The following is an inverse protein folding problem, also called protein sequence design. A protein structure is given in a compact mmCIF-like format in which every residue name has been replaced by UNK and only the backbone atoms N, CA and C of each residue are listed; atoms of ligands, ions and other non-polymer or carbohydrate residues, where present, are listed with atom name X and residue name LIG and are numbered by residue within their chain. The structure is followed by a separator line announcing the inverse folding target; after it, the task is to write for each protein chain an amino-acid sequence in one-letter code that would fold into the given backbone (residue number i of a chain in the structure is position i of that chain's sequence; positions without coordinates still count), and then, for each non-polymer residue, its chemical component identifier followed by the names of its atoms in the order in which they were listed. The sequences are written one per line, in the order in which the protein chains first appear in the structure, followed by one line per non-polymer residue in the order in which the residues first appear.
data_IF_262334006540
#
_entry.id   IF_262334006540
#
_cell.length_a   1.000
_cell.length_b   1.000
_cell.length_c   1.000
_cell.angle_alpha   90.00
_cell.angle_beta   90.00
_cell.angle_gamma   90.00
#
_symmetry.space_group_name_H-M   'P 1'
#
loop_
_entity.id
_entity.type
_entity.pdbx_description
1 polymer ?
#
# COMPACT_ATOMS: atom_id res chain seq x y z
N UNK A 1 33.66 6.53 -28.98
CA UNK A 1 32.23 6.51 -28.81
C UNK A 1 31.97 5.46 -28.90
N UNK A 2 31.17 4.86 -28.39
CA UNK A 2 29.84 3.65 -29.15
C UNK A 2 28.38 4.50 -29.46
N UNK A 3 27.98 3.30 -30.04
CA UNK A 3 26.23 3.30 -30.30
C UNK A 3 25.30 3.40 -29.14
N UNK A 4 24.40 3.66 -29.15
CA UNK A 4 23.78 4.79 -29.75
C UNK A 4 24.81 6.37 -29.14
N UNK A 5 24.54 6.85 -30.38
CA UNK A 5 25.76 8.40 -30.17
C UNK A 5 24.60 9.48 -29.88
N UNK A 6 25.40 10.11 -28.74
CA UNK A 6 24.36 11.66 -28.50
C UNK A 6 25.28 12.48 -28.57
N UNK A 7 24.88 13.82 -28.99
CA UNK A 7 25.63 15.12 -28.72
C UNK A 7 24.84 15.91 -28.42
N UNK A 8 25.16 17.21 -27.68
CA UNK A 8 24.40 18.10 -27.30
C UNK A 8 24.84 19.65 -27.44
N UNK A 9 24.49 20.23 -28.17
CA UNK A 9 24.77 21.43 -28.91
C UNK A 9 25.37 22.28 -27.42
N UNK A 10 26.35 23.21 -27.58
CA UNK A 10 26.77 24.21 -26.51
C UNK A 10 25.76 24.38 -26.08
N UNK A 11 24.98 25.59 -26.61
CA UNK A 11 23.48 26.20 -25.76
C UNK A 11 22.85 25.41 -25.05
N UNK A 12 22.57 24.19 -25.51
CA UNK A 12 21.67 23.17 -24.60
C UNK A 12 22.71 22.51 -23.00
N UNK A 13 23.51 22.25 -23.80
CA UNK A 13 24.86 22.09 -22.06
C UNK A 13 24.40 23.02 -21.33
N UNK A 14 24.66 24.08 -21.55
CA UNK A 14 25.10 25.67 -21.10
C UNK A 14 23.52 26.08 -20.39
N UNK A 15 22.58 25.47 -21.39
CA UNK A 15 20.60 25.75 -20.56
C UNK A 15 21.03 24.43 -19.28
N UNK A 16 21.10 23.20 -19.11
CA UNK A 16 21.02 22.40 -18.52
C UNK A 16 22.10 23.00 -17.53
N UNK A 17 22.69 23.14 -17.34
CA UNK A 17 24.03 24.09 -16.41
C UNK A 17 23.45 25.02 -15.56
N UNK A 18 22.89 25.61 -16.64
CA UNK A 18 22.27 27.48 -15.47
C UNK A 18 20.92 26.98 -14.64
N UNK A 19 20.37 25.66 -15.18
CA UNK A 19 18.88 25.34 -14.53
C UNK A 19 19.06 23.75 -14.32
N UNK A 20 19.80 23.31 -13.23
CA UNK A 20 19.81 22.08 -13.00
C UNK A 20 18.54 21.31 -13.06
N UNK A 21 17.70 20.08 -13.05
CA UNK A 21 16.87 19.36 -12.59
C UNK A 21 17.04 19.23 -11.32
N UNK A 22 15.84 18.48 -10.31
CA UNK A 22 15.75 18.09 -8.77
C UNK A 22 16.11 16.79 -8.63
N UNK A 23 16.68 16.20 -7.96
CA UNK A 23 17.44 14.70 -7.43
C UNK A 23 16.24 14.24 -7.01
N UNK A 24 16.18 12.83 -7.11
CA UNK A 24 14.81 12.06 -6.71
C UNK A 24 15.46 11.17 -5.08
N UNK A 25 14.59 11.86 -4.10
CA UNK A 25 14.53 10.70 -2.47
C UNK A 25 13.31 9.58 -2.86
N UNK A 26 13.95 8.46 -1.91
CA UNK A 26 13.08 7.63 -1.23
C UNK A 26 12.83 7.31 0.09
N UNK A 27 11.75 7.35 0.96
CA UNK A 27 11.86 6.81 2.10
C UNK A 27 10.35 5.89 2.49
N UNK A 28 10.75 5.19 3.14
CA UNK A 28 9.46 4.11 3.32
C UNK A 28 9.63 3.76 5.02
N UNK A 29 9.16 4.09 5.86
CA UNK A 29 9.35 3.54 7.17
C UNK A 29 7.64 2.31 7.12
N UNK A 30 8.00 1.45 8.35
CA UNK A 30 6.61 0.96 8.67
C UNK A 30 7.06 0.36 9.84
N UNK A 31 5.88 0.20 11.01
CA UNK A 31 5.79 0.36 12.28
C UNK A 31 4.54 -0.58 12.42
N UNK A 32 4.38 -1.61 13.19
CA UNK A 32 3.37 -2.41 13.69
C UNK A 32 4.27 -3.48 14.71
N UNK A 33 3.74 -3.65 15.83
CA UNK A 33 2.28 -3.96 16.20
C UNK A 33 2.38 -3.96 17.35
N UNK A 34 1.23 -3.47 17.91
CA UNK A 34 0.61 -3.66 19.62
C UNK A 34 -0.52 -4.78 19.71
N UNK A 35 -0.39 -5.97 19.77
CA UNK A 35 -1.73 -6.66 20.60
C UNK A 35 -1.27 -7.38 22.08
N UNK A 36 -2.59 -6.98 23.09
CA UNK A 36 -2.58 -7.18 24.09
C UNK A 36 -3.45 -8.27 24.17
N UNK A 37 -3.85 -9.25 25.20
CA UNK A 37 -5.22 -9.94 25.12
C UNK A 37 -5.32 -9.63 26.89
N UNK A 38 -6.31 -9.81 27.62
CA UNK A 38 -6.62 -9.77 28.70
C UNK A 38 -7.60 -10.91 29.26
N UNK A 39 -7.57 -12.01 29.83
CA UNK A 39 -8.62 -12.81 30.35
C UNK A 39 -9.53 -12.44 31.33
N UNK A 40 -10.61 -12.94 31.11
CA UNK A 40 -11.93 -12.03 32.04
C UNK A 40 -12.02 -13.48 32.61
N UNK A 41 -12.35 -12.93 34.24
CA UNK A 41 -12.90 -13.72 35.36
C UNK A 41 -13.75 -14.79 35.57
N UNK A 42 -13.84 -15.39 36.50
CA UNK A 42 -14.75 -16.38 36.62
C UNK A 42 -16.32 -16.34 37.01
N UNK A 43 -17.04 -17.10 36.87
CA UNK A 43 -18.42 -16.88 37.00
C UNK A 43 -18.99 -16.99 38.39
N UNK A 44 -19.75 -16.17 38.83
CA UNK A 44 -20.42 -15.68 39.98
C UNK A 44 -21.41 -16.61 40.32
N UNK A 45 -21.28 -17.74 41.44
CA UNK A 45 -21.82 -18.96 42.12
C UNK A 45 -23.14 -18.36 42.39
N UNK A 46 -24.54 -18.93 41.88
CA UNK A 46 -25.57 -18.38 42.33
C UNK A 46 -25.99 -19.22 43.82
N UNK A 47 -25.98 -19.05 44.60
CA UNK A 47 -26.55 -19.69 46.48
C UNK A 47 -27.57 -19.77 46.24
N UNK A 48 -28.03 -20.87 46.74
CA UNK A 48 -29.37 -21.62 46.53
C UNK A 48 -30.04 -21.33 48.12
N UNK A 49 -31.77 -20.85 48.19
CA UNK A 49 -32.49 -21.15 49.21
C UNK A 49 -32.29 -21.34 50.37
N UNK A 50 -31.81 -21.02 51.64
CA UNK A 50 -32.09 -21.27 53.07
C UNK A 50 -33.25 -22.44 53.28
N UNK A 51 -33.26 -23.45 53.59
CA UNK A 51 -34.80 -24.20 53.35
C UNK A 51 -35.29 -24.27 55.22
N UNK A 52 -36.51 -24.39 55.04
CA UNK A 52 -37.12 -24.38 56.28
C UNK A 52 -37.02 -25.34 57.37
N UNK A 53 -36.62 -24.80 58.62
CA UNK A 53 -35.93 -25.93 59.72
C UNK A 53 -37.16 -26.89 60.10
N UNK A 54 -36.63 -28.49 60.38
CA UNK A 54 -38.37 -29.04 60.92
C UNK A 54 -37.71 -28.78 62.46
N UNK A 55 -39.05 -27.98 62.34
CA UNK A 55 -39.29 -27.22 63.39
C UNK A 55 -40.55 -28.36 64.36
N UNK A 56 -39.92 -28.60 65.99
CA UNK A 56 -40.38 -29.58 66.68
C UNK A 56 -42.00 -28.64 66.39
N UNK A 57 -42.71 -29.89 66.44
CA UNK A 57 -44.25 -29.52 66.74
C UNK A 57 -44.73 -28.65 67.97
N UNK A 58 -45.28 -28.15 67.76
CA UNK A 58 -46.16 -26.81 68.90
C UNK A 58 -46.89 -28.25 69.32
N UNK A 59 -47.66 -29.34 68.52
CA UNK A 59 -47.93 -30.36 69.64
C UNK A 59 -47.17 -31.04 70.52
N UNK A 60 -46.04 -30.94 70.56
CA UNK A 60 -44.97 -31.03 72.00
C UNK A 60 -45.25 -30.33 72.89
N UNK A 61 -45.59 -29.19 72.76
CA UNK A 61 -44.64 -27.80 73.72
C UNK A 61 -46.54 -28.35 74.15
N UNK A 62 -47.43 -28.72 73.41
CA UNK A 62 -48.72 -28.92 74.65
C UNK A 62 -48.74 -30.01 75.34
N UNK A 63 -48.22 -31.24 74.60
CA UNK A 63 -48.42 -32.60 75.35
C UNK A 63 -47.82 -32.61 76.58
N UNK A 64 -46.65 -31.98 77.05
CA UNK A 64 -45.89 -31.51 77.88
C UNK A 64 -46.53 -31.02 79.09
N UNK A 65 -47.37 -29.68 78.53
CA UNK A 65 -48.61 -29.33 79.32
C UNK A 65 -49.62 -30.10 80.21
N UNK A 66 -50.01 -30.93 78.83
CA UNK A 66 -51.31 -31.92 79.24
C UNK A 66 -50.61 -32.90 80.15
N UNK A 67 -49.23 -33.54 80.12
CA UNK A 67 -48.50 -34.30 80.81
C UNK A 67 -48.68 -33.72 82.64
N UNK A 68 -48.22 -32.50 82.67
CA UNK A 68 -48.02 -31.61 83.82
C UNK A 68 -49.23 -31.80 84.52
N UNK A 69 -50.83 -31.39 83.86
CA UNK A 69 -52.24 -31.32 84.37
C UNK A 69 -52.26 -32.84 84.86
N UNK A 70 -51.98 -33.73 84.32
CA UNK A 70 -52.14 -35.08 84.65
C UNK A 70 -51.36 -35.79 85.83
N UNK A 71 -50.37 -35.15 86.35
CA UNK A 71 -49.72 -35.47 87.02
C UNK A 71 -49.58 -34.75 88.71
N UNK A 72 -50.60 -33.44 88.36
CA UNK A 72 -50.16 -32.14 89.26
C UNK A 72 -52.07 -33.04 89.91
N UNK A 73 -52.65 -33.88 88.86
CA UNK A 73 -53.89 -34.66 89.42
C UNK A 73 -53.86 -35.76 90.55
N UNK A 74 -53.03 -36.56 89.47
CA UNK A 74 -53.07 -38.00 90.12
C UNK A 74 -51.84 -38.50 91.01
N UNK A 75 -51.01 -37.88 90.90
CA UNK A 75 -49.55 -37.59 92.24
C UNK A 75 -50.49 -37.56 93.57
N UNK A 76 -51.39 -36.72 93.54
CA UNK A 76 -51.94 -36.39 95.00
C UNK A 76 -53.12 -37.61 95.09
N UNK A 77 -53.78 -38.02 94.05
CA UNK A 77 -54.88 -39.13 94.76
C UNK A 77 -54.08 -40.65 94.85
N UNK A 78 -53.13 -40.65 93.78
CA UNK A 78 -52.11 -41.93 94.82
C UNK A 78 -51.44 -41.55 95.66
N UNK A 79 -50.78 -40.87 96.48
CA UNK A 79 -50.26 -40.68 97.62
C UNK A 79 -51.40 -40.84 98.40
N UNK A 80 -52.09 -40.39 98.68
CA UNK A 80 -53.93 -40.67 99.29
C UNK A 80 -53.67 -41.85 99.39
N UNK A 81 -53.87 -42.43 98.70
CA UNK A 81 -53.97 -44.40 98.98
C UNK A 81 -53.28 -45.00 99.73
N UNK A 82 -52.19 -44.23 99.36
CA UNK A 82 -50.84 -45.05 100.29
C UNK A 82 -50.49 -44.42 101.74
N UNK A 83 -51.27 -43.55 102.08
CA UNK A 83 -51.29 -42.89 103.53
C UNK A 83 -49.96 -42.28 103.95
N UNK A 84 -49.63 -41.67 102.97
CA UNK A 84 -48.74 -40.10 102.73
C UNK A 84 -48.86 -39.57 103.48
N UNK A 85 -48.05 -38.45 104.13
CA UNK A 85 -48.40 -37.21 105.14
C UNK A 85 -48.53 -36.06 103.83
N UNK A 86 -49.22 -34.76 104.22
CA UNK A 86 -49.77 -34.21 103.32
C UNK A 86 -48.47 -33.27 102.52
N UNK A 87 -47.70 -33.00 103.36
CA UNK A 87 -46.07 -32.38 103.24
C UNK A 87 -45.47 -33.37 102.49
N UNK A 88 -45.59 -34.66 102.06
CA UNK A 88 -44.46 -35.73 101.78
C UNK A 88 -45.47 -35.54 100.31
N UNK A 89 -46.55 -35.43 99.67
CA UNK A 89 -47.01 -35.21 99.06
C UNK A 89 -46.86 -34.00 98.15
N UNK A 90 -46.74 -32.71 98.90
CA UNK A 90 -46.78 -31.69 98.18
C UNK A 90 -45.13 -31.09 97.77
N UNK A 91 -44.17 -31.94 98.51
CA UNK A 91 -43.20 -32.39 98.26
C UNK A 91 -42.66 -32.77 96.28
N UNK A 92 -43.47 -33.81 96.08
CA UNK A 92 -43.24 -35.20 95.10
C UNK A 92 -44.13 -34.28 94.04
N UNK A 93 -45.30 -33.51 94.05
CA UNK A 93 -46.22 -32.66 93.05
C UNK A 93 -45.05 -31.22 92.76
N UNK A 94 -44.68 -30.81 93.61
CA UNK A 94 -43.84 -29.65 93.46
C UNK A 94 -42.52 -30.02 92.84
N UNK A 95 -41.55 -31.13 92.66
CA UNK A 95 -40.34 -31.77 92.38
C UNK A 95 -41.31 -32.11 91.32
N UNK A 96 -41.87 -32.59 90.55
CA UNK A 96 -42.65 -33.00 89.18
C UNK A 96 -42.99 -31.96 88.44
N UNK A 97 -43.07 -31.05 89.43
CA UNK A 97 -44.08 -29.49 88.17
C UNK A 97 -42.75 -28.91 87.58
N UNK A 98 -41.66 -28.80 88.65
CA UNK A 98 -39.80 -28.15 88.48
C UNK A 98 -39.65 -29.08 87.44
N UNK A 99 -39.74 -30.10 87.63
CA UNK A 99 -39.01 -30.90 86.21
C UNK A 99 -39.88 -30.81 85.05
N UNK A 100 -41.11 -31.04 84.81
CA UNK A 100 -41.86 -30.73 83.69
C UNK A 100 -41.54 -29.36 83.19
N UNK A 101 -41.67 -28.21 84.25
CA UNK A 101 -41.50 -26.70 83.79
C UNK A 101 -39.85 -26.64 83.08
N UNK A 102 -39.26 -27.31 83.63
CA UNK A 102 -37.60 -27.48 83.05
C UNK A 102 -37.76 -28.25 81.68
N UNK A 103 -38.36 -29.18 81.34
CA UNK A 103 -38.58 -29.91 80.09
C UNK A 103 -39.09 -28.70 78.90
N UNK A 104 -40.38 -28.29 79.46
CA UNK A 104 -40.97 -27.53 78.35
C UNK A 104 -39.83 -26.20 78.17
N UNK A 105 -39.16 -25.29 78.98
CA UNK A 105 -38.31 -24.21 78.93
C UNK A 105 -37.35 -24.91 78.40
N UNK A 106 -36.77 -25.71 78.54
CA UNK A 106 -35.50 -26.60 77.32
C UNK A 106 -36.01 -26.73 76.07
N UNK A 107 -37.17 -27.28 75.81
CA UNK A 107 -37.97 -27.57 74.73
C UNK A 107 -38.29 -26.23 73.99
N UNK A 108 -38.69 -25.30 74.37
CA UNK A 108 -39.24 -23.77 74.35
C UNK A 108 -37.90 -23.16 73.48
N UNK A 109 -37.13 -22.66 74.37
CA UNK A 109 -35.36 -22.48 74.56
C UNK A 109 -34.93 -22.93 73.28
N UNK A 110 -34.73 -24.23 72.88
CA UNK A 110 -34.85 -25.03 71.62
C UNK A 110 -35.10 -24.45 70.29
N UNK A 111 -36.79 -24.14 70.54
CA UNK A 111 -37.37 -23.86 69.09
C UNK A 111 -36.79 -22.21 69.08
N UNK A 112 -37.13 -21.54 70.14
CA UNK A 112 -36.80 -19.92 69.84
C UNK A 112 -35.28 -19.78 69.39
N UNK A 113 -34.47 -20.85 69.77
CA UNK A 113 -33.07 -20.53 69.08
C UNK A 113 -32.95 -21.17 67.87
N UNK A 114 -33.49 -21.62 67.19
CA UNK A 114 -33.86 -22.70 65.82
C UNK A 114 -34.53 -21.78 64.91
N UNK A 115 -35.45 -21.36 65.34
CA UNK A 115 -36.41 -19.84 64.93
C UNK A 115 -35.27 -18.54 64.39
N UNK A 116 -34.85 -18.18 65.61
CA UNK A 116 -33.52 -17.12 65.73
C UNK A 116 -32.50 -17.45 64.36
N UNK A 117 -32.05 -18.72 64.99
CA UNK A 117 -30.92 -19.07 63.91
C UNK A 117 -31.35 -18.70 62.80
N UNK A 118 -32.75 -19.33 62.06
CA UNK A 118 -33.42 -19.60 60.46
C UNK A 118 -33.17 -17.71 60.07
N UNK A 119 -34.16 -17.22 61.28
CA UNK A 119 -34.43 -15.89 60.74
C UNK A 119 -33.25 -14.81 60.63
N UNK A 120 -32.39 -15.40 61.28
CA UNK A 120 -30.68 -14.94 61.10
C UNK A 120 -30.43 -15.40 59.78
N UNK A 121 -30.35 -16.53 58.91
CA UNK A 121 -29.92 -16.79 58.07
C UNK A 121 -30.43 -16.29 56.72
N UNK A 122 -32.26 -16.01 56.76
CA UNK A 122 -32.99 -15.22 55.67
C UNK A 122 -32.66 -14.16 55.59
N UNK A 123 -32.14 -13.29 56.75
CA UNK A 123 -31.96 -12.07 56.42
C UNK A 123 -30.79 -11.84 55.89
N UNK A 124 -29.36 -12.30 56.36
CA UNK A 124 -28.18 -13.08 55.90
C UNK A 124 -28.24 -12.85 54.40
N UNK A 125 -28.86 -14.20 53.85
CA UNK A 125 -29.64 -14.20 52.38
C UNK A 125 -29.77 -13.19 51.09
N UNK A 126 -31.10 -12.17 52.14
CA UNK A 126 -31.44 -11.26 51.54
C UNK A 126 -30.39 -10.23 51.60
N UNK A 127 -29.88 -9.97 52.37
CA UNK A 127 -29.16 -8.91 51.89
C UNK A 127 -27.83 -9.42 51.19
N UNK A 128 -27.39 -10.49 50.99
CA UNK A 128 -25.94 -11.06 50.14
C UNK A 128 -26.79 -11.24 48.42
N UNK A 129 -28.24 -11.23 48.60
CA UNK A 129 -29.15 -11.31 47.42
C UNK A 129 -29.21 -9.54 46.88
N UNK A 130 -29.26 -9.15 47.58
CA UNK A 130 -29.20 -7.22 47.15
C UNK A 130 -27.70 -6.74 47.09
N UNK A 131 -27.21 -7.18 47.69
CA UNK A 131 -25.43 -7.37 47.71
C UNK A 131 -25.12 -7.47 45.80
N UNK A 132 -25.35 -8.84 45.53
CA UNK A 132 -25.11 -8.99 44.95
C UNK A 132 -25.83 -8.41 43.14
N UNK A 133 -27.04 -8.63 43.10
CA UNK A 133 -27.64 -7.72 42.47
C UNK A 133 -27.04 -6.26 42.01
N UNK A 134 -26.69 -5.37 43.09
CA UNK A 134 -25.83 -4.21 43.51
C UNK A 134 -24.76 -4.28 42.34
N UNK A 135 -24.26 -5.85 42.68
CA UNK A 135 -22.65 -6.22 41.70
C UNK A 135 -22.76 -6.20 40.14
N UNK A 136 -24.32 -6.72 40.14
CA UNK A 136 -24.33 -7.14 38.70
C UNK A 136 -24.93 -5.81 37.83
N UNK A 137 -25.44 -4.89 38.63
CA UNK A 137 -25.68 -3.67 37.58
C UNK A 137 -24.74 -3.08 37.72
N UNK A 138 -23.59 -2.71 38.77
CA UNK A 138 -22.31 -2.17 38.47
C UNK A 138 -21.14 -2.30 37.17
N UNK A 139 -21.34 -4.06 37.43
CA UNK A 139 -20.52 -4.44 36.15
C UNK A 139 -21.38 -4.88 34.59
N UNK A 140 -22.35 -4.31 34.58
CA UNK A 140 -23.41 -3.61 33.61
C UNK A 140 -23.13 -2.56 33.24
N UNK A 141 -23.08 -1.62 34.07
CA UNK A 141 -23.05 -0.04 33.91
C UNK A 141 -21.03 0.38 33.92
N UNK A 142 -20.67 -0.73 34.20
CA UNK A 142 -19.24 -0.61 33.82
C UNK A 142 -18.59 -0.83 32.38
N UNK A 143 -19.50 -2.39 31.80
CA UNK A 143 -19.41 -2.56 30.61
C UNK A 143 -20.11 -1.81 29.60
N UNK A 144 -21.28 -1.02 29.73
CA UNK A 144 -21.64 0.01 28.94
C UNK A 144 -20.69 1.22 28.72
N UNK A 145 -20.38 1.57 29.89
CA UNK A 145 -19.23 2.80 29.91
C UNK A 145 -18.49 2.49 28.46
N UNK A 146 -17.56 1.22 28.78
CA UNK A 146 -16.19 0.94 28.12
C UNK A 146 -17.10 0.45 26.94
N UNK A 147 -17.59 0.19 26.15
CA UNK A 147 -18.60 0.20 25.22
C UNK A 147 -18.79 1.41 24.64
N UNK A 148 -18.88 2.20 24.97
CA UNK A 148 -19.07 3.88 24.63
C UNK A 148 -17.57 4.30 24.46
N UNK A 149 -16.83 4.25 25.42
CA UNK A 149 -15.46 4.66 25.16
C UNK A 149 -14.71 3.89 24.03
N UNK A 150 -15.15 2.79 23.91
CA UNK A 150 -14.02 2.24 22.33
C UNK A 150 -14.74 2.78 21.84
N UNK A 151 -16.39 2.92 21.25
CA UNK A 151 -16.76 3.61 20.12
C UNK A 151 -16.11 4.53 20.02
N UNK A 152 -16.49 5.88 20.67
CA UNK A 152 -15.79 6.89 20.57
C UNK A 152 -14.36 6.83 20.38
N UNK A 153 -13.33 6.18 21.05
CA UNK A 153 -12.15 6.19 19.84
C UNK A 153 -11.91 5.74 18.93
N UNK A 154 -12.65 4.89 18.80
CA UNK A 154 -13.21 3.70 17.28
C UNK A 154 -13.14 5.03 15.79
N UNK A 155 -14.17 5.80 16.01
CA UNK A 155 -14.81 7.20 15.61
C UNK A 155 -13.44 7.92 15.72
N UNK A 156 -12.86 8.71 16.49
CA UNK A 156 -11.61 9.43 16.85
C UNK A 156 -10.46 8.95 16.00
N UNK A 157 -10.27 7.81 15.39
CA UNK A 157 -9.14 7.11 15.13
C UNK A 157 -9.50 7.16 13.51
N UNK A 158 -11.01 6.52 12.93
CA UNK A 158 -10.98 7.00 11.61
C UNK A 158 -11.41 8.21 11.53
N UNK A 159 -11.43 9.35 12.15
CA UNK A 159 -11.37 10.90 11.41
C UNK A 159 -9.61 11.11 11.42
N UNK A 160 -9.01 10.37 12.55
CA UNK A 160 -7.86 10.99 12.09
C UNK A 160 -7.23 10.30 11.36
N UNK A 161 -7.57 9.10 10.25
CA UNK A 161 -6.97 8.27 9.47
C UNK A 161 -7.66 9.47 8.59
N UNK A 162 -8.43 9.29 8.34
CA UNK A 162 -9.37 10.33 7.02
C UNK A 162 -8.91 11.52 6.71
N UNK A 163 -8.63 11.78 8.10
CA UNK A 163 -7.62 13.55 7.96
C UNK A 163 -6.64 13.10 7.14
N UNK A 164 -5.35 12.54 7.89
CA UNK A 164 -4.40 12.00 7.01
C UNK A 164 -3.87 11.44 5.57
N UNK A 165 -5.16 10.77 5.23
CA UNK A 165 -4.93 10.79 3.80
C UNK A 165 -5.33 12.27 3.00
N UNK A 166 -6.53 12.76 3.30
CA UNK A 166 -6.50 13.92 2.73
C UNK A 166 -5.33 14.51 2.65
N UNK A 167 -4.60 15.29 3.84
CA UNK A 167 -3.57 15.40 3.94
C UNK A 167 -2.71 15.21 2.74
N UNK A 168 -2.50 14.24 2.78
CA UNK A 168 -1.12 13.20 1.74
C UNK A 168 -1.50 13.89 0.61
N UNK A 169 -3.15 13.51 0.23
CA UNK A 169 -3.56 14.07 -1.19
C UNK A 169 -3.33 15.14 -1.63
N UNK A 170 -3.48 15.96 -0.79
CA UNK A 170 -3.59 17.47 -0.31
C UNK A 170 -1.77 17.85 -1.00
N UNK A 171 -1.09 16.88 -0.25
CA UNK A 171 0.28 17.57 -0.56
C UNK A 171 0.60 17.00 -1.78
N UNK A 172 0.50 15.70 -2.70
CA UNK A 172 0.87 15.31 -3.84
C UNK A 172 0.26 16.03 -4.60
N UNK A 173 -1.34 16.45 -4.82
CA UNK A 173 -1.29 17.40 -5.53
C UNK A 173 -1.15 19.09 -6.13
N UNK A 174 -0.23 19.34 -4.70
CA UNK A 174 0.89 20.46 -4.58
C UNK A 174 2.19 20.05 -5.21
N UNK A 175 2.59 19.29 -4.60
CA UNK A 175 3.78 18.72 -5.65
C UNK A 175 3.86 18.78 -7.11
N UNK A 176 2.33 17.75 -7.57
CA UNK A 176 2.32 17.69 -8.83
C UNK A 176 2.26 18.75 -9.64
N UNK A 177 1.34 20.06 -9.14
CA UNK A 177 0.86 21.41 -9.79
C UNK A 177 2.20 22.08 -9.81
N UNK A 178 2.85 22.12 -8.31
CA UNK A 178 4.48 22.71 -8.61
C UNK A 178 5.41 22.45 -9.88
N UNK A 179 5.91 21.13 -9.71
CA UNK A 179 6.34 20.44 -10.92
C UNK A 179 5.83 20.76 -12.01
N UNK A 180 4.57 21.10 -12.51
CA UNK A 180 4.08 21.41 -13.61
C UNK A 180 4.42 22.61 -13.59
N UNK A 181 4.17 23.28 -12.86
CA UNK A 181 4.18 24.93 -13.52
C UNK A 181 6.12 25.02 -13.70
N UNK A 182 6.83 23.90 -12.98
CA UNK A 182 8.25 24.33 -13.10
C UNK A 182 8.92 23.86 -14.23
N UNK A 183 7.97 22.33 -14.86
CA UNK A 183 8.51 21.72 -15.96
C UNK A 183 7.59 23.02 -17.44
N UNK A 184 6.93 23.68 -17.13
CA UNK A 184 6.14 24.82 -17.89
C UNK A 184 7.30 25.87 -17.91
N UNK A 185 7.66 26.04 -17.21
CA UNK A 185 8.89 27.52 -17.05
C UNK A 185 9.90 27.20 -17.84
N UNK A 186 10.43 25.97 -17.75
CA UNK A 186 11.78 25.54 -18.31
C UNK A 186 11.07 25.72 -19.26
N UNK A 187 10.00 25.14 -20.03
CA UNK A 187 9.74 24.55 -21.66
C UNK A 187 10.03 25.74 -22.10
N UNK A 188 9.32 26.95 -21.28
CA UNK A 188 8.71 28.30 -21.99
C UNK A 188 10.80 28.83 -22.26
N UNK A 189 11.53 29.31 -21.66
CA UNK A 189 12.60 29.34 -21.11
C UNK A 189 13.72 28.60 -22.67
N UNK A 190 13.43 27.43 -22.35
CA UNK A 190 14.37 26.20 -24.07
C UNK A 190 13.31 27.15 -25.51
N UNK A 191 11.94 27.54 -25.25
CA UNK A 191 11.62 27.48 -26.15
C UNK A 191 12.39 28.88 -27.04
N UNK A 192 12.67 29.80 -26.16
CA UNK A 192 13.16 30.93 -26.10
C UNK A 192 14.45 30.71 -27.27
N UNK A 193 15.20 29.88 -26.16
CA UNK A 193 16.55 29.13 -26.82
C UNK A 193 16.04 28.80 -28.19
N UNK A 194 15.80 27.92 -28.04
CA UNK A 194 15.33 26.94 -29.48
C UNK A 194 14.74 28.08 -30.65
N UNK A 195 14.07 29.00 -30.24
CA UNK A 195 13.67 30.19 -31.24
C UNK A 195 14.84 30.32 -32.72
N UNK A 196 16.34 30.21 -31.91
CA UNK A 196 17.40 30.04 -33.03
C UNK A 196 18.11 29.52 -33.49
N UNK A 197 16.86 28.09 -33.59
CA UNK A 197 17.48 26.69 -34.43
C UNK A 197 17.66 27.23 -35.69
N UNK A 198 17.94 26.51 -36.46
CA UNK A 198 18.09 26.11 -37.97
C UNK A 198 16.46 25.39 -38.60
N UNK A 199 15.96 26.11 -39.19
CA UNK A 199 14.30 25.15 -39.76
C UNK A 199 14.89 24.37 -40.50
N UNK A 200 14.15 23.12 -41.02
CA UNK A 200 14.16 22.45 -41.97
C UNK A 200 13.97 23.35 -43.34
N UNK A 201 14.51 23.47 -44.85
CA UNK A 201 13.67 23.89 -45.89
C UNK A 201 12.86 23.27 -46.72
N UNK A 202 12.78 21.60 -46.86
CA UNK A 202 11.97 21.01 -47.27
C UNK A 202 11.86 19.26 -46.86
N UNK A 203 11.73 18.42 -48.06
CA UNK A 203 11.84 16.99 -47.91
C UNK A 203 13.14 16.59 -48.89
N UNK A 204 14.32 16.14 -48.61
CA UNK A 204 14.89 15.42 -49.65
C UNK A 204 14.47 14.75 -50.41
N UNK A 205 14.97 14.79 -51.45
CA UNK A 205 15.18 13.34 -52.31
C UNK A 205 15.90 12.38 -52.25
N UNK A 206 16.83 12.40 -51.21
CA UNK A 206 17.78 11.52 -51.24
C UNK A 206 17.30 9.91 -51.10
N UNK A 207 18.20 9.13 -51.65
CA UNK A 207 17.69 7.54 -50.99
C UNK A 207 17.48 7.43 -49.81
N UNK A 208 16.46 6.91 -49.07
CA UNK A 208 16.39 5.71 -48.40
C UNK A 208 16.67 4.61 -48.06
N UNK A 209 17.39 4.94 -46.70
CA UNK A 209 17.16 2.93 -46.54
C UNK A 209 15.80 2.11 -46.04
N UNK A 210 16.53 0.95 -46.26
CA UNK A 210 14.99 0.03 -46.26
C UNK A 210 14.80 -0.12 -44.43
N UNK A 211 15.51 0.15 -43.82
CA UNK A 211 14.71 -0.11 -42.21
C UNK A 211 14.06 1.46 -41.81
N UNK A 212 14.05 2.69 -42.40
CA UNK A 212 13.21 3.91 -41.91
C UNK A 212 12.02 3.90 -41.97
N UNK A 213 11.09 3.62 -43.06
CA UNK A 213 9.98 3.62 -43.26
C UNK A 213 9.45 3.07 -41.74
N UNK A 214 9.98 1.31 -41.25
CA UNK A 214 9.62 0.75 -40.47
C UNK A 214 9.91 1.44 -39.37
N UNK A 215 11.02 2.02 -38.78
CA UNK A 215 11.09 2.70 -37.76
C UNK A 215 10.23 3.97 -37.53
N UNK A 216 10.02 4.83 -38.67
CA UNK A 216 8.86 5.95 -38.61
C UNK A 216 7.70 5.88 -37.99
N UNK A 217 7.28 4.32 -38.32
CA UNK A 217 5.65 4.12 -37.65
C UNK A 217 6.09 4.13 -35.92
N UNK A 218 7.35 3.55 -35.46
CA UNK A 218 7.36 3.30 -34.21
C UNK A 218 8.09 5.09 -33.60
N UNK A 219 8.44 5.79 -34.22
CA UNK A 219 8.89 7.13 -34.29
C UNK A 219 7.48 8.04 -34.14
N UNK A 220 6.72 8.06 -34.86
CA UNK A 220 5.70 8.78 -34.99
C UNK A 220 4.57 7.84 -33.51
N UNK A 221 4.02 6.94 -33.09
CA UNK A 221 3.91 6.14 -31.81
C UNK A 221 4.14 7.30 -30.98
N UNK A 222 5.33 7.43 -30.61
CA UNK A 222 5.73 7.67 -29.20
C UNK A 222 6.08 9.34 -29.17
N UNK A 223 6.34 10.22 -30.37
CA UNK A 223 6.60 11.52 -30.35
C UNK A 223 5.36 12.00 -31.76
N UNK A 224 4.98 12.87 -31.00
CA UNK A 224 3.93 13.98 -31.85
C UNK A 224 4.78 14.53 -33.14
N UNK A 225 5.86 15.32 -33.60
CA UNK A 225 5.86 15.72 -34.52
C UNK A 225 7.70 15.56 -35.05
N UNK A 226 7.46 14.17 -36.25
CA UNK A 226 8.56 13.73 -36.51
C UNK A 226 8.19 13.97 -38.02
N UNK A 227 9.31 14.00 -38.59
CA UNK A 227 9.95 14.20 -40.01
C UNK A 227 11.12 13.81 -40.79
N UNK A 228 10.58 12.53 -41.59
CA UNK A 228 11.70 12.21 -42.28
C UNK A 228 12.27 12.40 -43.21
N UNK A 229 13.51 12.11 -43.84
CA UNK A 229 14.24 13.02 -45.06
C UNK A 229 14.04 15.00 -44.92
N UNK A 230 14.45 15.31 -43.47
CA UNK A 230 14.01 16.87 -43.34
C UNK A 230 15.36 17.39 -44.07
N UNK A 231 14.95 18.46 -44.92
CA UNK A 231 16.51 18.88 -45.61
C UNK A 231 16.85 20.08 -45.33
N UNK A 232 18.14 20.28 -45.14
CA UNK A 232 18.95 21.88 -44.27
C UNK A 232 19.80 21.91 -45.50
N UNK A 233 19.49 23.55 -45.90
CA UNK A 233 20.06 24.34 -46.82
C UNK A 233 21.68 24.62 -45.97
N UNK A 234 22.72 24.00 -46.68
CA UNK A 234 24.01 24.65 -46.14
C UNK A 234 24.65 25.99 -46.59
N UNK A 235 24.88 27.34 -45.96
CA UNK A 235 25.27 28.47 -45.91
C UNK A 235 26.12 28.27 -46.89
N UNK A 236 25.69 29.48 -48.03
CA UNK A 236 26.99 29.32 -49.33
C UNK A 236 27.52 28.46 -50.37
N UNK A 237 26.54 27.01 -49.97
CA UNK A 237 26.65 25.66 -50.34
C UNK A 237 25.48 25.25 -51.65
N UNK A 238 25.82 24.96 -52.53
CA UNK A 238 24.98 24.31 -53.55
C UNK A 238 24.51 22.57 -52.99
N UNK A 239 24.86 22.09 -52.06
CA UNK A 239 24.57 20.86 -51.42
C UNK A 239 23.42 21.83 -50.13
N UNK A 240 22.53 20.13 -49.68
CA UNK A 240 22.58 20.44 -48.76
C UNK A 240 22.56 19.02 -47.78
N UNK A 241 22.08 19.21 -46.27
CA UNK A 241 22.77 17.72 -45.60
C UNK A 241 20.80 17.38 -45.82
N UNK A 242 20.45 15.99 -45.38
CA UNK A 242 19.37 15.57 -45.10
C UNK A 242 19.72 14.57 -43.71
N UNK A 243 18.92 14.98 -42.84
CA UNK A 243 18.68 14.11 -41.71
C UNK A 243 17.60 12.89 -42.05
N UNK A 244 17.88 11.47 -41.56
CA UNK A 244 16.86 10.16 -41.53
C UNK A 244 15.60 10.89 -41.37
N UNK A 245 16.03 11.10 -39.63
CA UNK A 245 14.48 11.80 -39.37
C UNK A 245 14.98 13.32 -38.57
N UNK A 246 13.45 14.17 -38.14
CA UNK A 246 14.03 14.81 -37.03
C UNK A 246 12.82 14.80 -35.81
N UNK A 247 12.92 14.61 -34.91
CA UNK A 247 12.18 14.56 -33.34
C UNK A 247 11.95 15.95 -32.84
N UNK A 248 10.80 16.41 -32.94
CA UNK A 248 10.90 17.81 -32.20
C UNK A 248 10.14 17.82 -31.07
N UNK A 249 10.24 17.92 -29.45
CA UNK A 249 10.03 18.15 -28.48
C UNK A 249 8.72 18.99 -28.16
N UNK A 250 7.74 19.36 -28.92
CA UNK A 250 6.71 20.70 -28.98
C UNK A 250 6.89 21.65 -27.79
N UNK A 251 6.84 21.25 -26.62
CA UNK A 251 6.60 22.15 -26.02
C UNK A 251 7.54 23.10 -25.62
N UNK A 252 8.64 22.71 -26.08
CA UNK A 252 10.04 23.50 -25.64
C UNK A 252 10.98 23.92 -27.17
N UNK A 253 10.11 23.45 -28.32
CA UNK A 253 10.77 23.25 -29.74
C UNK A 253 12.27 22.92 -30.10
N UNK A 254 12.38 21.59 -28.73
CA UNK A 254 14.28 21.08 -28.62
C UNK A 254 14.20 20.34 -29.79
N UNK A 255 14.74 20.40 -30.89
CA UNK A 255 15.02 19.17 -31.74
C UNK A 255 16.02 18.25 -31.79
N UNK A 256 15.80 17.34 -32.30
CA UNK A 256 17.28 15.97 -32.22
C UNK A 256 17.09 15.48 -34.06
N UNK A 257 18.31 15.96 -34.18
CA UNK A 257 18.75 14.89 -35.64
C UNK A 257 18.84 13.64 -35.06
N UNK A 258 18.11 12.91 -36.00
CA UNK A 258 18.24 11.31 -35.64
C UNK A 258 18.50 9.94 -36.88
N UNK A 259 19.74 10.00 -36.85
CA UNK A 259 20.54 9.15 -38.39
C UNK A 259 20.42 7.92 -37.54
N UNK A 260 20.63 6.96 -38.88
CA UNK A 260 20.16 5.53 -38.81
C UNK A 260 21.58 5.25 -39.36
N UNK A 261 22.72 4.85 -38.89
CA UNK A 261 24.06 4.44 -39.61
C UNK A 261 24.19 2.90 -40.15
N UNK A 262 24.38 2.88 -41.39
CA UNK A 262 24.18 1.35 -42.20
C UNK A 262 26.34 1.18 -42.24
N UNK A 263 26.47 -0.02 -41.93
CA UNK A 263 27.99 -0.58 -42.21
C UNK A 263 28.46 0.10 -43.76
N UNK A 264 27.53 -0.19 -44.58
CA UNK A 264 27.97 0.13 -46.18
C UNK A 264 26.91 0.29 -46.64
N UNK A 265 26.97 0.69 -48.17
CA UNK A 265 25.26 1.17 -48.63
C UNK A 265 24.93 -0.02 -49.57
N UNK A 266 23.76 -0.09 -49.12
CA UNK A 266 22.93 -1.34 -49.52
C UNK A 266 23.59 -1.99 -51.29
N UNK A 267 23.41 -0.93 -52.15
CA UNK A 267 23.41 -1.14 -53.66
C UNK A 267 24.94 -1.09 -54.09
N UNK A 268 25.74 -0.14 -53.93
CA UNK A 268 27.21 -0.22 -53.93
C UNK A 268 28.20 -0.85 -53.21
N UNK A 269 27.74 -1.27 -51.91
CA UNK A 269 28.78 -1.80 -51.16
C UNK A 269 29.85 -1.31 -50.54
N UNK A 270 29.96 -0.03 -51.08
CA UNK A 270 30.84 1.52 -50.55
C UNK A 270 30.71 1.15 -49.07
N UNK A 271 31.82 0.99 -48.28
CA UNK A 271 31.97 1.69 -47.08
C UNK A 271 31.03 2.96 -46.36
N UNK A 272 30.63 3.18 -45.02
CA UNK A 272 29.60 4.28 -44.85
C UNK A 272 29.89 4.58 -43.39
N UNK A 273 29.71 5.28 -42.83
CA UNK A 273 29.63 5.96 -41.47
C UNK A 273 31.05 5.51 -40.86
N UNK A 274 31.70 4.99 -41.20
CA UNK A 274 33.36 4.79 -40.55
C UNK A 274 34.09 5.77 -40.07
N UNK A 275 34.14 4.72 -38.68
CA UNK A 275 35.17 5.88 -37.22
C UNK A 275 36.69 6.61 -37.52
N UNK A 276 37.02 5.82 -38.68
CA UNK A 276 38.65 6.12 -39.51
C UNK A 276 38.10 6.97 -40.57
N UNK A 277 36.96 8.11 -40.49
CA UNK A 277 36.83 8.67 -42.14
C UNK A 277 36.41 10.21 -41.21
N UNK A 278 36.18 10.96 -42.01
CA UNK A 278 36.03 12.46 -41.19
C UNK A 278 34.99 12.78 -41.88
N UNK A 279 34.03 12.40 -42.29
CA UNK A 279 32.57 13.07 -42.97
C UNK A 279 31.88 13.40 -42.45
N UNK A 280 31.32 12.37 -40.92
CA UNK A 280 30.60 12.62 -40.65
C UNK A 280 30.62 13.49 -39.00
N UNK A 281 32.42 13.61 -39.19
CA UNK A 281 32.26 14.86 -38.09
C UNK A 281 31.88 16.49 -38.10
N UNK A 282 32.11 16.89 -39.40
CA UNK A 282 31.52 18.02 -40.29
C UNK A 282 30.03 18.08 -40.18
N UNK A 283 29.39 16.97 -40.69
CA UNK A 283 28.16 17.36 -40.42
C UNK A 283 27.67 17.05 -39.21
N UNK A 284 28.02 16.42 -38.58
CA UNK A 284 27.53 16.28 -36.75
C UNK A 284 27.51 17.79 -35.96
N UNK A 285 29.12 18.29 -36.26
CA UNK A 285 29.62 19.60 -36.30
C UNK A 285 28.31 21.25 -36.41
N UNK A 286 27.73 20.96 -37.93
CA UNK A 286 26.85 21.85 -38.29
C UNK A 286 25.43 21.70 -37.64
N UNK A 287 24.91 20.83 -37.16
CA UNK A 287 23.74 20.20 -36.87
C UNK A 287 23.76 20.88 -35.04
N UNK A 288 25.08 20.57 -34.60
CA UNK A 288 25.01 21.24 -33.21
C UNK A 288 25.09 22.74 -33.40
N UNK A 289 25.63 23.15 -34.33
CA UNK A 289 26.09 25.13 -34.27
C UNK A 289 24.94 25.49 -34.90
N UNK A 290 23.92 24.34 -35.62
CA UNK A 290 22.65 24.57 -35.50
C UNK A 290 21.29 24.75 -34.35
N UNK A 291 21.81 23.95 -33.25
CA UNK A 291 20.69 23.83 -32.33
C UNK A 291 20.74 23.13 -32.06
N UNK A 292 20.95 21.78 -33.07
CA UNK A 292 20.30 20.50 -32.78
C UNK A 292 20.94 19.30 -32.24
N UNK A 293 20.39 18.93 -31.24
CA UNK A 293 20.73 17.61 -30.69
C UNK A 293 21.06 16.73 -31.57
N UNK A 294 21.65 15.80 -31.76
CA UNK A 294 22.47 14.41 -32.88
C UNK A 294 22.10 13.19 -32.12
N UNK A 295 21.38 12.53 -32.71
CA UNK A 295 21.76 11.01 -32.16
C UNK A 295 21.56 10.09 -33.07
N UNK A 296 22.25 8.82 -33.63
CA UNK A 296 22.95 8.21 -34.13
C UNK A 296 22.67 6.72 -33.43
N UNK A 297 22.34 5.98 -34.08
CA UNK A 297 21.72 4.60 -33.61
C UNK A 297 22.66 3.49 -35.17
N UNK A 298 22.97 2.85 -35.08
CA UNK A 298 23.03 1.99 -35.91
C UNK A 298 22.11 1.28 -36.76
N UNK A 299 21.68 0.88 -38.15
CA UNK A 299 20.85 0.28 -38.62
C UNK A 299 20.52 -0.94 -37.61
N UNK A 300 21.35 -1.43 -37.30
CA UNK A 300 20.79 -3.31 -36.18
C UNK A 300 20.19 -2.78 -35.30
N UNK A 301 20.42 -1.75 -34.46
CA UNK A 301 19.93 -1.49 -33.49
C UNK A 301 18.37 -0.96 -33.67
N UNK A 302 18.45 -0.12 -34.68
CA UNK A 302 16.81 0.34 -35.47
C UNK A 302 16.14 -0.59 -35.76
N UNK A 303 16.57 -1.82 -36.10
CA UNK A 303 15.91 -2.57 -36.74
C UNK A 303 15.85 -3.88 -35.63
N UNK A 304 16.71 -4.22 -35.11
CA UNK A 304 16.66 -5.24 -33.57
C UNK A 304 15.58 -4.82 -32.76
N UNK A 305 15.84 -3.77 -32.41
CA UNK A 305 15.39 -2.84 -30.76
C UNK A 305 14.78 -1.41 -31.03
N UNK A 306 13.89 -1.57 -32.05
CA UNK A 306 13.57 0.22 -32.47
C UNK A 306 12.92 0.89 -31.21
N UNK A 307 12.03 -0.25 -30.13
CA UNK A 307 11.59 0.67 -29.10
C UNK A 307 12.55 1.32 -27.93
N UNK A 308 13.58 0.80 -27.72
CA UNK A 308 14.95 0.63 -26.83
C UNK A 308 15.44 2.22 -28.01
N UNK A 309 15.55 2.28 -29.08
CA UNK A 309 15.94 3.34 -29.44
C UNK A 309 14.80 4.65 -29.34
N UNK A 310 13.61 4.05 -29.35
CA UNK A 310 12.54 5.34 -29.09
C UNK A 310 12.91 5.68 -27.84
N UNK A 311 13.35 4.84 -26.54
CA UNK A 311 13.49 5.18 -25.07
C UNK A 311 14.37 5.83 -25.16
N UNK A 312 15.95 5.60 -25.87
CA UNK A 312 16.65 6.72 -25.62
C UNK A 312 16.66 7.87 -25.93
N UNK A 313 15.69 8.07 -27.31
CA UNK A 313 15.35 9.72 -27.60
C UNK A 313 14.59 10.28 -26.38
N UNK A 314 13.85 9.56 -25.56
CA UNK A 314 12.54 10.13 -24.64
C UNK A 314 13.81 10.53 -23.41
N UNK A 315 14.87 9.74 -23.57
CA UNK A 315 15.95 10.05 -22.39
C UNK A 315 16.61 11.14 -22.64
N UNK A 316 16.59 11.54 -23.73
CA UNK A 316 17.96 12.68 -24.22
C UNK A 316 16.78 14.01 -24.20
N UNK A 317 15.54 13.81 -24.41
CA UNK A 317 14.55 14.68 -23.90
C UNK A 317 14.50 14.98 -22.71
N UNK A 318 14.12 14.01 -21.69
CA UNK A 318 13.84 13.95 -20.16
C UNK A 318 15.26 14.47 -19.46
N UNK A 319 16.26 14.56 -20.21
CA UNK A 319 17.61 14.81 -19.79
C UNK A 319 17.64 16.55 -20.33
N UNK A 320 17.32 16.75 -21.01
CA UNK A 320 17.13 18.80 -21.14
C UNK A 320 15.98 19.21 -20.64
N UNK A 321 14.99 18.53 -21.06
CA UNK A 321 13.98 19.24 -20.82
C UNK A 321 13.17 18.77 -19.49
N UNK A 322 13.80 17.62 -18.68
CA UNK A 322 12.74 17.43 -16.95
C UNK A 322 11.13 16.86 -17.77
N UNK A 323 10.55 17.02 -19.03
CA UNK A 323 9.62 16.49 -19.90
C UNK A 323 10.16 14.65 -19.61
N UNK A 324 9.28 13.61 -18.62
CA UNK A 324 9.56 12.49 -18.09
C UNK A 324 8.33 11.14 -19.22
N UNK A 325 7.42 12.73 -19.72
CA UNK A 325 6.17 11.89 -20.47
C UNK A 325 6.57 11.16 -21.35
N UNK A 326 7.20 11.27 -22.19
CA UNK A 326 7.67 10.39 -23.33
C UNK A 326 8.08 8.77 -22.83
N UNK A 327 9.44 9.49 -21.69
CA UNK A 327 9.99 8.20 -20.94
C UNK A 327 9.31 7.51 -20.57
N UNK A 328 8.02 7.80 -19.90
CA UNK A 328 7.14 6.65 -18.90
C UNK A 328 6.34 5.96 -19.30
N UNK A 329 6.08 6.16 -20.89
CA UNK A 329 5.03 5.07 -22.05
C UNK A 329 6.59 3.86 -22.30
N UNK A 330 7.56 4.25 -22.18
CA UNK A 330 8.77 3.35 -22.32
C UNK A 330 9.97 2.71 -21.48
N UNK A 331 8.97 2.87 -20.07
CA UNK A 331 9.80 2.83 -19.04
C UNK A 331 9.94 1.29 -18.56
N UNK A 332 9.55 0.01 -19.41
CA UNK A 332 9.58 -1.29 -19.24
C UNK A 332 10.17 -1.37 -20.43
N UNK A 333 10.76 -0.84 -21.48
CA UNK A 333 11.77 -1.42 -22.56
C UNK A 333 12.99 -1.32 -21.51
N UNK A 334 14.01 -2.03 -22.31
CA UNK A 334 15.35 -2.46 -21.84
C UNK A 334 16.21 -0.97 -22.68
N UNK A 335 17.23 -0.86 -21.40
CA UNK A 335 18.24 -0.06 -22.32
C UNK A 335 18.52 0.05 -23.51
N UNK A 336 19.16 0.93 -24.78
CA UNK A 336 19.27 -0.10 -25.86
C UNK A 336 21.13 -0.24 -26.14
N UNK A 337 21.10 -1.28 -26.28
CA UNK A 337 22.56 -2.06 -26.31
C UNK A 337 23.63 -1.20 -26.83
N UNK A 338 24.98 -0.93 -26.17
CA UNK A 338 26.13 -0.32 -26.81
C UNK A 338 26.48 -1.15 -27.67
N UNK A 339 26.90 -0.55 -28.92
CA UNK A 339 27.25 -1.18 -30.32
C UNK A 339 28.81 -0.37 -30.43
N UNK A 340 29.80 -0.99 -30.98
CA UNK A 340 31.57 -0.15 -31.22
C UNK A 340 31.05 0.11 -32.74
N UNK A 341 31.12 1.24 -33.18
CA UNK A 341 31.90 1.68 -34.65
C UNK A 341 32.68 0.54 -35.52
N UNK A 342 32.81 0.87 -36.42
CA UNK A 342 33.47 0.13 -37.46
C UNK A 342 34.56 0.84 -37.92
N UNK A 343 35.59 0.47 -38.30
CA UNK A 343 36.24 0.75 -39.00
C UNK A 343 36.47 0.49 -40.38
N UNK A 344 36.78 1.49 -41.41
CA UNK A 344 36.38 1.25 -43.04
C UNK A 344 36.62 -0.14 -43.65
N UNK A 345 37.87 -0.54 -42.98
CA UNK A 345 38.71 -2.34 -43.03
C UNK A 345 37.20 -3.17 -42.36
N UNK A 346 36.72 -2.85 -41.11
CA UNK A 346 35.59 -3.79 -40.83
C UNK A 346 34.35 -3.58 -42.02
N UNK A 347 33.65 -2.41 -42.21
CA UNK A 347 32.51 -2.31 -43.19
C UNK A 347 33.20 -2.75 -44.67
N UNK A 348 34.01 -2.93 -45.11
CA UNK A 348 34.57 -4.01 -46.21
C UNK A 348 33.93 -5.30 -46.06
N UNK A 349 34.92 -5.65 -44.90
CA UNK A 349 34.41 -7.14 -44.09
C UNK A 349 33.06 -7.61 -44.71
N UNK A 350 31.85 -6.99 -43.56
CA UNK A 350 30.65 -7.08 -43.28
C UNK A 350 30.01 -6.76 -44.70
N UNK A 351 30.34 -5.93 -45.52
CA UNK A 351 29.93 -5.83 -46.99
C UNK A 351 30.17 -6.83 -47.48
N UNK A 352 31.52 -7.53 -47.78
CA UNK A 352 31.70 -9.15 -48.13
C UNK A 352 30.37 -10.36 -48.25
N UNK A 353 30.49 -10.25 -46.10
CA UNK A 353 29.83 -11.23 -46.02
C UNK A 353 28.05 -11.05 -45.79
N UNK A 354 27.78 -10.07 -46.19
CA UNK A 354 26.68 -9.48 -46.34
C UNK A 354 26.25 -9.35 -45.41
N UNK A 355 27.02 -8.57 -44.27
CA UNK A 355 26.08 -8.23 -42.92
C UNK A 355 25.36 -8.22 -42.44
N UNK A 356 24.50 -6.75 -43.57
CA UNK A 356 22.89 -6.59 -42.99
C UNK A 356 21.71 -7.43 -43.31
N UNK A 357 22.46 -8.77 -44.24
CA UNK A 357 21.14 -9.64 -44.71
C UNK A 357 20.99 -10.51 -43.48
N UNK A 358 21.43 -10.59 -42.46
CA UNK A 358 21.28 -11.39 -41.12
C UNK A 358 20.23 -10.79 -40.01
N UNK A 359 20.07 -9.13 -40.19
CA UNK A 359 19.00 -8.50 -39.56
C UNK A 359 17.99 -8.08 -40.32
N UNK A 360 18.29 -7.97 -41.88
CA UNK A 360 16.55 -7.52 -43.21
C UNK A 360 16.13 -8.00 -43.15
N UNK A 361 16.37 -9.78 -43.25
CA UNK A 361 16.00 -10.78 -43.76
C UNK A 361 13.64 -10.68 -43.27
N UNK A 362 13.08 -9.75 -42.48
CA UNK A 362 12.02 -9.34 -42.46
C UNK A 362 11.51 -7.71 -43.09
N UNK A 363 12.82 -7.19 -43.77
CA UNK A 363 12.27 -5.95 -45.01
C UNK A 363 12.33 -6.55 -46.24
N UNK A 364 12.41 -7.69 -46.93
CA UNK A 364 12.05 -7.73 -48.03
C UNK A 364 13.89 -7.82 -48.84
N UNK A 365 14.92 -7.28 -48.06
CA UNK A 365 16.07 -7.27 -48.45
C UNK A 365 16.77 -8.69 -48.56
N UNK A 366 16.27 -9.22 -49.65
CA UNK A 366 16.91 -10.86 -50.13
C UNK A 366 15.94 -12.01 -50.04
N UNK A 367 15.07 -12.08 -50.96
CA UNK A 367 15.16 -13.60 -51.03
C UNK A 367 15.36 -14.25 -52.60
N UNK A 368 16.72 -14.21 -52.98
CA UNK A 368 17.79 -14.38 -54.48
C UNK A 368 16.82 -15.09 -55.07
N UNK A 369 15.54 -15.54 -54.83
CA UNK A 369 14.88 -16.85 -55.57
C UNK A 369 13.65 -16.14 -56.53
N UNK A 370 13.17 -15.05 -56.76
CA UNK A 370 12.32 -14.78 -57.09
C UNK A 370 12.76 -13.46 -58.33
N UNK A 371 13.63 -14.55 -59.06
CA UNK A 371 13.43 -13.74 -60.70
C UNK A 371 14.40 -15.10 -61.61
N UNK A 372 13.88 -15.99 -61.42
CA UNK A 372 13.11 -17.44 -62.86
C UNK A 372 11.73 -17.52 -62.69
N UNK A 373 11.41 -16.37 -63.12
CA UNK A 373 9.41 -16.90 -63.78
C UNK A 373 9.27 -15.60 -64.36
N UNK A 374 9.56 -14.96 -64.71
CA UNK A 374 8.60 -14.48 -65.95
C UNK A 374 9.26 -14.18 -67.34
N UNK A 375 8.72 -15.39 -68.15
CA UNK A 375 8.74 -15.61 -69.56
C UNK A 375 7.81 -14.16 -70.35
#
# INVERSE_FOLDING_TARGET
MNYPIVFYPKVVMQFCHQYPLPEATSSCATSSQLQETQEFGKPVVLLTPPQPPVVLPVKLLWLIWVFWLYGAIALPLLAISWGWLWWEMLLVVAAYSCLIAAAYSYVFGCRQKLLSRYKQQVLEYKQQEILSQQEILSQQKRLFQQKRLFQQETLSNKQQEFSSFKLEKEGVQTVLKTAKIELDSRNRSLKDLMSLRVSSNGISQAQQGVSEERFLQYLQRYFEEVVQAAEFKIPSSQRSYSADFTVIHTPSGLGIDVEIDEPYAGKSKKPTHCCDADSDMRRNQLFLEWNWIVVRFTEKQVVQAPLSCCKFLAQAIAFVTGDRSYLKQLETQPDLLSVKPWTTREARAMAKSNYRLTYLSGFGVGSACDRVSKF
#
